data_IF_383800116850
#
_entry.id   IF_383800116850
#
_cell.length_a   1.000
_cell.length_b   1.000
_cell.length_c   1.000
_cell.angle_alpha   90.00
_cell.angle_beta   90.00
_cell.angle_gamma   90.00
#
_symmetry.space_group_name_H-M   'P 1'
#
loop_
_entity.id
_entity.type
_entity.pdbx_description
1 polymer ?
#
# COMPACT_ATOMS: atom_id res chain seq x y z
N UNK A 1 9.18 -30.46 4.44
CA UNK A 1 9.72 -29.70 5.80
C UNK A 1 8.20 -28.87 6.09
N UNK A 2 7.44 -28.93 7.19
CA UNK A 2 6.99 -28.40 7.74
C UNK A 2 7.56 -26.97 7.57
N UNK A 3 6.59 -26.13 7.35
CA UNK A 3 7.21 -24.12 7.57
C UNK A 3 7.50 -24.07 8.55
N UNK A 4 8.81 -23.31 8.97
CA UNK A 4 9.11 -23.00 9.94
C UNK A 4 8.09 -22.42 11.10
N UNK A 5 7.87 -23.05 12.23
CA UNK A 5 6.76 -22.55 13.66
C UNK A 5 7.54 -21.22 13.77
N UNK A 6 6.82 -20.18 13.33
CA UNK A 6 7.08 -18.74 13.79
C UNK A 6 6.97 -18.74 15.19
N UNK A 7 8.32 -18.42 15.88
CA UNK A 7 8.46 -18.54 17.35
C UNK A 7 7.32 -17.22 17.84
N UNK A 8 6.92 -17.54 18.87
CA UNK A 8 5.44 -16.58 19.87
C UNK A 8 6.59 -14.95 20.24
N UNK A 9 7.99 -15.82 20.05
CA UNK A 9 8.87 -14.04 20.30
C UNK A 9 8.93 -13.41 18.94
N UNK A 10 8.96 -13.95 18.20
CA UNK A 10 9.30 -12.76 16.22
C UNK A 10 7.50 -12.21 16.84
N UNK A 11 6.54 -12.80 17.33
CA UNK A 11 4.78 -12.20 16.95
C UNK A 11 5.01 -11.13 18.29
N UNK A 12 5.61 -11.18 19.27
CA UNK A 12 5.34 -10.30 20.60
C UNK A 12 6.40 -9.18 19.86
N UNK A 13 7.54 -9.01 19.69
CA UNK A 13 8.74 -7.95 18.98
C UNK A 13 7.58 -7.41 17.44
N UNK A 14 6.80 -7.70 17.10
CA UNK A 14 6.24 -7.35 15.61
C UNK A 14 4.79 -6.58 16.11
N UNK A 15 4.15 -7.45 17.65
CA UNK A 15 3.25 -6.71 18.05
C UNK A 15 3.66 -5.18 18.90
N UNK A 16 4.83 -5.56 19.49
CA UNK A 16 5.29 -4.09 20.28
C UNK A 16 5.86 -3.17 19.57
N UNK A 17 6.19 -3.41 18.53
CA UNK A 17 7.14 -2.12 17.18
C UNK A 17 5.71 -2.08 16.61
N UNK A 18 4.81 -2.71 16.38
CA UNK A 18 3.31 -2.37 15.03
C UNK A 18 2.37 -2.42 16.20
N UNK A 19 1.84 -1.68 16.76
CA UNK A 19 0.37 -1.91 17.43
C UNK A 19 -1.25 -1.86 16.68
N UNK A 20 -1.04 -1.43 15.66
CA UNK A 20 -2.22 -1.68 14.79
C UNK A 20 -2.01 -3.16 14.46
N UNK A 21 -3.18 -3.45 13.92
CA UNK A 21 -3.19 -4.68 12.46
C UNK A 21 -3.09 -3.42 11.54
N UNK A 22 -1.69 -3.60 10.43
CA UNK A 22 -1.60 -3.24 9.10
C UNK A 22 -1.45 -4.11 7.53
N UNK A 23 -1.93 -3.65 7.26
CA UNK A 23 -1.92 -5.22 5.62
C UNK A 23 -1.30 -4.05 4.56
N UNK A 24 -0.90 -4.61 3.39
CA UNK A 24 -0.34 -3.98 2.47
C UNK A 24 -0.43 -4.33 0.97
N UNK A 25 -0.85 -4.32 0.22
CA UNK A 25 -0.97 -4.73 -1.11
C UNK A 25 -0.45 -3.98 -1.86
N UNK A 26 0.79 -4.66 -2.81
CA UNK A 26 1.77 -4.30 -3.40
C UNK A 26 1.95 -5.02 -5.13
N UNK A 27 2.83 -4.19 -6.18
CA UNK A 27 3.09 -5.16 -6.70
C UNK A 27 5.15 -5.45 -7.12
N UNK A 28 5.47 -6.30 -6.79
CA UNK A 28 6.64 -6.77 -6.85
C UNK A 28 7.20 -7.23 -7.80
N UNK A 29 8.40 -6.04 -8.38
CA UNK A 29 8.96 -6.48 -9.44
C UNK A 29 10.26 -6.91 -9.54
N UNK A 30 10.44 -8.08 -10.13
CA UNK A 30 11.86 -8.79 -9.66
C UNK A 30 12.57 -8.37 -10.96
N UNK A 31 12.86 -7.07 -11.62
CA UNK A 31 13.94 -6.39 -12.24
C UNK A 31 13.75 -4.93 -13.31
N UNK A 32 12.69 -4.60 -13.13
CA UNK A 32 11.95 -3.84 -14.61
C UNK A 32 11.50 -2.63 -13.97
N UNK A 33 11.73 -1.28 -14.63
CA UNK A 33 11.66 0.39 -14.12
C UNK A 33 10.29 0.48 -14.40
N UNK A 34 9.78 1.19 -13.88
CA UNK A 34 7.74 1.72 -13.72
C UNK A 34 7.64 1.53 -15.70
N UNK A 35 6.81 0.82 -15.50
CA UNK A 35 5.69 0.62 -17.27
C UNK A 35 5.04 1.61 -17.10
N UNK A 36 5.30 2.87 -17.90
CA UNK A 36 3.85 3.66 -17.72
C UNK A 36 3.18 3.21 -18.82
N UNK A 37 1.49 2.33 -18.16
CA UNK A 37 0.53 1.89 -19.17
C UNK A 37 -0.22 2.59 -20.48
N UNK A 38 0.34 2.86 -21.30
CA UNK A 38 -0.32 3.28 -22.51
C UNK A 38 -1.34 2.56 -22.98
N UNK A 39 -1.57 1.03 -22.68
CA UNK A 39 -2.49 -0.24 -23.31
C UNK A 39 -3.41 -0.38 -22.09
N UNK A 40 -3.72 0.52 -20.91
CA UNK A 40 -5.16 0.03 -20.04
C UNK A 40 -6.44 0.18 -20.48
N UNK A 41 -6.78 1.39 -21.60
CA UNK A 41 -7.62 1.36 -22.52
C UNK A 41 -8.38 -0.16 -22.64
N UNK A 42 -7.79 -1.11 -22.84
CA UNK A 42 -8.51 -2.24 -22.76
C UNK A 42 -9.19 -2.96 -21.66
N UNK A 43 -8.45 -2.51 -20.15
CA UNK A 43 -9.55 -2.00 -19.19
C UNK A 43 -10.82 -1.88 -19.11
N UNK A 44 -11.80 -2.25 -19.24
CA UNK A 44 -13.06 -1.41 -18.81
C UNK A 44 -13.59 -0.84 -17.57
N UNK A 45 -12.52 -0.27 -17.41
CA UNK A 45 -13.11 0.68 -15.95
C UNK A 45 -13.29 1.77 -15.92
N UNK A 46 -15.32 1.88 -14.94
CA UNK A 46 -15.81 3.13 -15.25
C UNK A 46 -14.43 4.33 -15.53
N UNK A 47 -15.17 4.94 -16.36
CA UNK A 47 -14.68 6.25 -16.70
C UNK A 47 -14.75 7.90 -16.73
N UNK A 48 -14.44 8.61 -15.92
CA UNK A 48 -14.39 9.41 -15.65
C UNK A 48 -13.73 10.55 -16.41
N UNK A 49 -12.35 10.08 -17.11
CA UNK A 49 -11.29 10.74 -17.68
C UNK A 49 -10.21 10.36 -18.76
N UNK A 50 -10.77 8.93 -19.32
CA UNK A 50 -10.00 8.21 -20.38
C UNK A 50 -8.87 8.00 -20.12
N UNK A 51 -7.81 8.08 -19.27
CA UNK A 51 -6.32 8.00 -19.10
C UNK A 51 -5.77 6.57 -18.48
N UNK A 52 -4.87 6.37 -18.80
CA UNK A 52 -4.24 4.81 -17.99
C UNK A 52 -3.52 5.13 -16.35
N UNK A 53 -4.55 4.48 -15.68
CA UNK A 53 -3.90 3.80 -14.14
C UNK A 53 -2.85 3.01 -13.67
N UNK A 54 -2.26 3.16 -13.05
CA UNK A 54 -1.09 2.16 -12.62
C UNK A 54 -1.53 0.99 -12.64
N UNK A 55 -0.78 0.08 -12.76
CA UNK A 55 -1.07 -1.34 -13.15
C UNK A 55 -1.52 -2.53 -12.03
N UNK A 56 -1.00 -2.13 -11.14
CA UNK A 56 -1.36 -3.30 -9.81
C UNK A 56 -3.69 -2.38 -9.41
N UNK A 57 -3.35 -0.91 -9.38
CA UNK A 57 -4.71 -0.59 -9.01
C UNK A 57 -5.78 -0.62 -9.88
N UNK A 58 -5.49 -0.42 -11.36
CA UNK A 58 -6.84 -1.54 -12.01
C UNK A 58 -6.48 -2.68 -12.50
N UNK A 59 -5.76 -3.61 -11.89
CA UNK A 59 -6.10 -4.56 -11.73
C UNK A 59 -6.78 -5.01 -10.75
N UNK A 60 -6.52 -4.79 -9.89
CA UNK A 60 -7.39 -5.20 -8.25
C UNK A 60 -8.60 -4.30 -8.32
N UNK A 61 -8.85 -3.32 -8.66
CA UNK A 61 -10.45 -2.55 -8.93
C UNK A 61 -11.03 -3.42 -10.15
N UNK A 62 -10.38 -3.76 -11.15
CA UNK A 62 -11.11 -5.44 -12.28
C UNK A 62 -11.68 -6.30 -11.26
N UNK A 63 -10.78 -6.43 -10.50
CA UNK A 63 -10.94 -7.74 -9.95
C UNK A 63 -12.38 -7.42 -8.46
N UNK A 64 -12.40 -6.33 -7.71
CA UNK A 64 -13.27 -6.08 -6.65
C UNK A 64 -14.77 -5.13 -7.37
N UNK A 65 -14.33 -4.19 -8.35
CA UNK A 65 -15.54 -3.26 -8.17
C UNK A 65 -15.49 -3.15 -9.70
N UNK A 66 -15.69 -4.82 -10.72
CA UNK A 66 -16.45 -4.19 -12.14
C UNK A 66 -17.37 -3.87 -12.17
N UNK A 67 -17.97 -2.71 -13.00
CA UNK A 67 -19.07 -2.31 -13.06
C UNK A 67 -20.15 -1.71 -11.97
N UNK A 68 -19.29 -0.93 -10.97
CA UNK A 68 -19.43 -0.41 -10.02
C UNK A 68 -20.35 -1.00 -8.75
N UNK A 69 -19.86 -2.67 -8.92
CA UNK A 69 -20.39 -3.53 -8.06
C UNK A 69 -19.20 -4.43 -7.52
N UNK A 70 -18.87 -4.97 -6.29
CA UNK A 70 -18.29 -6.07 -5.43
C UNK A 70 -18.58 -7.36 -6.23
N UNK A 71 -17.73 -8.44 -6.27
CA UNK A 71 -18.33 -9.87 -6.85
C UNK A 71 -19.11 -9.99 -6.22
N UNK A 72 -19.96 -10.79 -6.94
CA UNK A 72 -20.92 -12.05 -6.59
C UNK A 72 -20.41 -13.15 -5.53
N UNK A 73 -19.03 -13.63 -5.65
CA UNK A 73 -18.45 -14.45 -5.26
C UNK A 73 -17.69 -13.98 -3.80
N UNK A 74 -17.50 -14.53 -2.48
CA UNK A 74 -16.67 -14.28 -1.81
C UNK A 74 -15.35 -14.77 -1.80
N UNK A 75 -14.39 -13.79 -2.05
CA UNK A 75 -13.22 -14.30 -3.02
C UNK A 75 -12.22 -14.33 -1.39
N UNK A 76 -11.00 -15.16 -1.60
CA UNK A 76 -9.95 -15.13 -0.92
C UNK A 76 -9.06 -13.91 -0.77
N UNK A 77 -7.77 -14.08 -0.33
CA UNK A 77 -6.61 -12.96 -0.25
C UNK A 77 -5.81 -13.49 -1.25
N UNK A 78 -6.33 -14.88 -1.32
CA UNK A 78 -5.19 -15.71 -2.32
C UNK A 78 -6.04 -15.41 -3.76
N UNK A 79 -7.00 -15.99 -3.51
CA UNK A 79 -7.89 -15.45 -4.77
C UNK A 79 -7.71 -14.05 -5.54
N UNK A 80 -7.46 -13.19 -4.69
CA UNK A 80 -8.22 -11.71 -5.22
C UNK A 80 -6.17 -11.66 -5.76
N UNK A 81 -5.45 -11.93 -5.11
CA UNK A 81 -3.84 -11.68 -5.76
C UNK A 81 -3.72 -12.40 -6.76
N UNK A 82 -4.22 -13.82 -7.10
CA UNK A 82 -3.98 -14.53 -8.36
C UNK A 82 -4.44 -13.96 -9.66
N UNK A 83 -5.84 -13.66 -8.81
CA UNK A 83 -6.85 -12.93 -9.99
C UNK A 83 -5.93 -11.39 -10.58
N UNK A 84 -5.48 -10.68 -9.83
CA UNK A 84 -5.09 -9.59 -10.05
C UNK A 84 -3.52 -9.81 -10.88
N UNK A 85 -3.13 -11.14 -10.75
CA UNK A 85 -1.72 -11.32 -11.26
C UNK A 85 -2.10 -12.17 -12.74
N UNK A 86 -3.38 -12.77 -12.95
CA UNK A 86 -3.71 -12.84 -14.36
C UNK A 86 -4.38 -11.73 -15.25
N UNK A 87 -5.11 -10.85 -14.38
CA UNK A 87 -5.00 -9.08 -15.35
C UNK A 87 -4.07 -8.77 -15.53
N UNK A 88 -2.89 -9.04 -14.65
CA UNK A 88 -1.93 -8.15 -15.15
C UNK A 88 -1.51 -9.02 -15.91
N UNK A 89 -0.94 -10.49 -15.96
CA UNK A 89 -0.12 -11.31 -16.88
C UNK A 89 -1.04 -10.78 -18.75
N UNK A 90 -2.29 -10.20 -18.24
CA UNK A 90 -3.00 -10.66 -19.75
C UNK A 90 -2.37 -8.81 -20.57
N UNK A 91 -2.37 -8.10 -19.47
CA UNK A 91 -1.86 -6.79 -20.01
C UNK A 91 -0.31 -6.82 -19.96
N UNK A 92 1.09 -8.00 -20.11
CA UNK A 92 1.96 -8.17 -20.54
C UNK A 92 2.80 -7.72 -19.00
N UNK A 93 2.37 -7.16 -17.92
CA UNK A 93 3.25 -6.93 -16.96
C UNK A 93 3.50 -8.27 -16.52
N UNK A 94 4.37 -7.81 -15.76
CA UNK A 94 5.50 -9.15 -15.33
C UNK A 94 5.72 -8.68 -13.52
N UNK A 95 4.99 -7.73 -13.01
CA UNK A 95 4.97 -7.85 -11.39
C UNK A 95 3.98 -9.05 -11.00
N UNK A 96 4.37 -9.29 -9.68
CA UNK A 96 4.03 -10.43 -8.83
C UNK A 96 3.78 -9.40 -7.90
N UNK A 97 1.49 -9.54 -7.61
CA UNK A 97 0.80 -9.15 -6.27
C UNK A 97 1.60 -9.43 -4.81
N UNK A 98 1.77 -8.60 -4.19
CA UNK A 98 2.18 -9.53 -2.64
C UNK A 98 1.12 -8.59 -2.00
N UNK A 99 0.93 -9.43 -0.77
CA UNK A 99 0.49 -8.99 0.33
C UNK A 99 1.34 -8.99 1.56
N UNK A 100 1.85 -7.55 2.03
CA UNK A 100 2.30 -7.73 3.30
C UNK A 100 1.54 -7.52 4.53
N UNK A 101 1.76 -7.71 5.78
CA UNK A 101 1.21 -7.51 7.02
C UNK A 101 2.15 -7.38 8.24
N UNK A 102 1.71 -6.66 8.95
CA UNK A 102 2.09 -6.90 10.62
C UNK A 102 1.67 -8.04 11.25
N UNK A 103 1.31 -8.80 11.07
CA UNK A 103 0.47 -9.74 11.46
C UNK A 103 0.43 -11.24 10.81
N UNK A 104 0.66 -12.93 11.01
CA UNK A 104 0.10 -13.84 10.08
C UNK A 104 -1.27 -13.84 9.83
N UNK A 105 -1.46 -13.79 8.46
CA UNK A 105 -2.84 -14.02 8.30
C UNK A 105 -2.97 -15.56 7.13
N UNK A 106 -4.45 -15.77 7.98
CA UNK A 106 -4.50 -17.07 6.25
C UNK A 106 -5.08 -16.28 5.50
N UNK A 107 -4.64 -17.21 4.26
CA UNK A 107 -4.51 -16.02 3.11
C UNK A 107 -5.94 -16.95 1.95
N UNK A 108 -6.44 -17.92 2.56
CA UNK A 108 -7.50 -18.43 2.26
C UNK A 108 -8.90 -17.96 3.22
N UNK A 109 -8.37 -17.14 3.84
CA UNK A 109 -9.67 -16.44 4.59
C UNK A 109 -9.95 -14.93 3.89
N UNK A 110 -11.80 -14.83 3.88
CA UNK A 110 -12.07 -13.97 2.94
C UNK A 110 -11.35 -12.46 2.81
N UNK A 111 -11.26 -12.21 1.52
CA UNK A 111 -10.76 -10.02 1.31
C UNK A 111 -11.58 -9.62 1.77
N UNK A 112 -10.69 -8.86 2.66
CA UNK A 112 -11.23 -7.70 3.21
C UNK A 112 -10.59 -6.49 2.66
N UNK A 113 -11.04 -5.75 2.09
CA UNK A 113 -9.79 -4.67 2.28
C UNK A 113 -10.11 -3.67 3.17
N UNK A 114 -11.27 -3.40 3.88
CA UNK A 114 -11.82 -2.94 5.30
C UNK A 114 -12.05 -3.51 5.79
N UNK A 115 -12.51 -4.37 7.27
CA UNK A 115 -12.51 -5.51 7.69
C UNK A 115 -14.00 -4.94 8.06
N UNK A 116 -15.00 -6.49 7.71
CA UNK A 116 -16.02 -6.11 8.54
C UNK A 116 -16.68 -5.79 9.50
N UNK A 117 -16.12 -5.99 10.24
CA UNK A 117 -16.17 -5.86 12.08
C UNK A 117 -15.68 -3.85 12.20
N UNK A 118 -15.51 -3.34 11.25
CA UNK A 118 -14.93 -1.97 11.23
C UNK A 118 -16.09 -1.40 12.45
N UNK A 119 -15.90 -1.35 13.99
CA UNK A 119 -17.19 -0.57 14.35
C UNK A 119 -17.03 1.15 14.59
N UNK A 120 -15.74 1.83 14.36
CA UNK A 120 -15.02 3.11 14.33
C UNK A 120 -15.62 3.74 13.20
N UNK A 121 -14.93 4.91 13.48
CA UNK A 121 -14.70 5.70 11.83
C UNK A 121 -13.79 4.78 10.48
N UNK A 122 -14.09 5.46 9.33
CA UNK A 122 -13.79 5.00 7.90
C UNK A 122 -12.76 6.25 7.59
N UNK A 123 -12.01 6.22 7.56
CA UNK A 123 -10.22 7.40 7.38
C UNK A 123 -9.63 6.45 6.37
N UNK A 124 -9.46 7.69 5.09
CA UNK A 124 -8.54 7.77 4.79
C UNK A 124 -7.33 8.90 3.73
N UNK A 125 -6.24 8.29 3.31
CA UNK A 125 -5.24 9.03 2.60
C UNK A 125 -4.98 8.53 1.16
N UNK A 126 -5.39 9.54 0.41
CA UNK A 126 -5.27 8.99 -1.38
C UNK A 126 -3.97 9.82 -1.81
N UNK A 127 -3.24 9.64 -2.46
CA UNK A 127 -2.12 10.13 -3.05
C UNK A 127 -1.99 9.36 -4.57
N UNK A 128 -2.13 11.03 -5.31
CA UNK A 128 -1.82 10.30 -7.10
C UNK A 128 -0.56 11.44 -7.69
N UNK A 129 0.76 11.71 -7.92
CA UNK A 129 1.47 12.18 -8.35
C UNK A 129 1.28 11.57 -10.04
N UNK A 130 0.97 12.63 -10.76
CA UNK A 130 1.22 12.85 -12.35
C UNK A 130 2.36 13.57 -12.35
N UNK A 131 3.46 14.01 -11.90
CA UNK A 131 4.58 14.81 -11.91
C UNK A 131 4.82 15.97 -13.27
N UNK A 132 3.47 16.50 -13.20
CA UNK A 132 2.90 17.69 -14.45
C UNK A 132 4.40 18.37 -14.78
N UNK A 133 4.50 17.99 -15.70
CA UNK A 133 5.79 18.78 -16.79
C UNK A 133 6.55 18.66 -16.00
N UNK A 134 7.18 17.61 -15.17
CA UNK A 134 8.75 17.71 -14.98
C UNK A 134 9.15 16.41 -15.66
N UNK A 135 10.21 15.89 -15.85
CA UNK A 135 10.37 14.14 -16.30
C UNK A 135 10.40 13.35 -15.17
N UNK A 136 9.81 12.34 -16.07
CA UNK A 136 9.31 10.93 -15.79
C UNK A 136 7.57 11.31 -15.42
N UNK A 137 6.98 12.78 -16.49
CA UNK A 137 5.50 12.52 -16.14
C UNK A 137 4.66 11.22 -16.23
N UNK A 138 3.72 10.94 -15.61
CA UNK A 138 2.60 9.82 -15.42
C UNK A 138 1.31 10.39 -15.85
N UNK A 139 0.23 9.68 -16.41
CA UNK A 139 -0.96 10.04 -16.75
C UNK A 139 -1.95 9.37 -16.24
N UNK A 140 -1.41 8.97 -15.05
CA UNK A 140 -2.50 7.62 -14.58
C UNK A 140 -3.22 7.88 -12.69
N UNK A 141 -2.16 8.27 -12.48
CA UNK A 141 -2.00 8.46 -10.61
C UNK A 141 -3.40 9.38 -10.41
N UNK A 142 -3.78 10.11 -10.93
CA UNK A 142 -4.89 10.94 -10.70
C UNK A 142 -6.03 10.08 -10.38
N UNK A 143 -6.13 9.06 -11.89
CA UNK A 143 -7.30 8.63 -12.38
C UNK A 143 -7.48 7.40 -11.24
N UNK A 144 -6.27 6.47 -10.69
CA UNK A 144 -6.63 5.30 -9.70
C UNK A 144 -6.86 6.09 -8.48
N UNK A 145 -6.11 7.45 -7.97
CA UNK A 145 -7.10 7.63 -6.73
C UNK A 145 -8.50 8.06 -6.87
N UNK A 146 -9.42 8.69 -7.85
CA UNK A 146 -10.09 9.24 -7.88
C UNK A 146 -11.42 7.29 -8.33
N UNK A 147 -10.61 6.46 -8.91
CA UNK A 147 -11.14 5.31 -8.61
C UNK A 147 -11.46 4.78 -7.27
N UNK A 148 -9.83 4.64 -6.46
CA UNK A 148 -10.39 4.33 -5.13
C UNK A 148 -11.13 5.28 -4.52
N UNK A 149 -11.16 5.90 -4.30
CA UNK A 149 -12.04 6.50 -3.49
C UNK A 149 -13.64 6.58 -4.20
N UNK A 150 -13.93 6.44 -5.56
CA UNK A 150 -15.49 5.63 -5.52
C UNK A 150 -15.58 4.02 -5.25
N UNK A 151 -14.56 3.65 -5.54
CA UNK A 151 -14.80 2.10 -4.53
C UNK A 151 -14.86 1.92 -3.08
N UNK A 152 -14.05 2.79 -2.33
CA UNK A 152 -14.13 2.68 -0.91
C UNK A 152 -15.22 3.82 -0.50
N UNK A 153 -16.08 4.42 -1.25
CA UNK A 153 -16.97 5.17 -0.73
C UNK A 153 -17.97 4.12 -1.54
N UNK A 154 -18.53 3.91 -2.36
CA UNK A 154 -19.39 2.90 -2.76
C UNK A 154 -20.06 1.55 -2.09
N UNK A 155 -18.45 0.82 -1.96
CA UNK A 155 -18.82 -0.94 -1.41
C UNK A 155 -18.26 -0.61 -0.02
N UNK A 156 -17.73 0.46 0.71
CA UNK A 156 -17.10 0.22 1.99
C UNK A 156 -17.53 0.98 3.28
N UNK A 157 -18.54 2.48 2.62
CA UNK A 157 -18.66 3.15 2.71
C UNK A 157 -18.39 4.50 3.82
N UNK A 158 -17.08 4.46 3.10
CA UNK A 158 -16.33 5.91 3.42
C UNK A 158 -16.76 7.08 3.40
N UNK A 159 -17.07 8.00 4.16
CA UNK A 159 -17.31 9.65 3.69
C UNK A 159 -16.93 10.21 3.55
N UNK A 160 -16.62 10.95 2.64
CA UNK A 160 -16.15 12.18 1.56
C UNK A 160 -15.41 12.65 2.67
N UNK A 161 -15.62 13.55 4.00
CA UNK A 161 -15.18 14.27 4.71
C UNK A 161 -14.37 13.68 5.54
N UNK A 162 -14.14 12.27 5.53
CA UNK A 162 -12.94 11.12 6.62
C UNK A 162 -11.72 11.01 4.77
N UNK A 163 -11.49 11.63 4.16
CA UNK A 163 -11.34 11.23 2.83
C UNK A 163 -10.19 12.54 2.14
N UNK A 164 -8.71 11.96 2.48
CA UNK A 164 -8.19 13.07 2.52
C UNK A 164 -7.34 12.98 1.40
N UNK A 165 -7.12 13.69 0.28
CA UNK A 165 -6.47 13.63 -1.13
C UNK A 165 -5.29 14.21 -1.46
N UNK A 166 -3.99 13.59 -2.02
CA UNK A 166 -3.48 15.04 -2.11
C UNK A 166 -3.10 14.49 -4.06
N UNK A 167 -2.72 15.30 -4.27
CA UNK A 167 -2.84 15.19 -6.24
C UNK A 167 -1.96 16.40 -6.84
N UNK A 168 -0.87 16.33 -7.84
CA UNK A 168 -0.36 17.42 -8.31
C UNK A 168 -1.88 17.94 -9.75
N UNK A 169 -3.17 17.99 -9.32
CA UNK A 169 -3.85 18.31 -10.43
C UNK A 169 -3.89 20.12 -10.47
N UNK A 170 -3.74 20.86 -9.58
CA UNK A 170 -4.14 21.79 -9.62
C UNK A 170 -4.96 22.31 -8.88
N UNK A 171 -5.54 21.24 -8.18
CA UNK A 171 -7.10 21.36 -6.94
C UNK A 171 -6.92 21.07 -5.86
N UNK A 172 -6.72 20.03 -5.86
CA UNK A 172 -5.87 19.29 -4.68
C UNK A 172 -4.71 19.75 -4.02
N UNK A 173 -4.67 19.22 -2.35
CA UNK A 173 -3.98 19.14 -1.99
C UNK A 173 -2.10 18.73 -2.46
N UNK A 174 -0.91 19.39 -2.96
CA UNK A 174 -0.03 18.91 -3.50
C UNK A 174 0.53 18.11 -2.51
N UNK A 175 0.89 17.12 -3.54
CA UNK A 175 1.35 16.03 -2.78
C UNK A 175 2.93 15.97 -2.83
N UNK A 176 3.61 17.14 -2.23
CA UNK A 176 5.15 17.04 -1.59
C UNK A 176 5.32 16.66 -0.56
N UNK A 177 6.73 16.39 0.26
CA UNK A 177 7.36 15.81 1.11
C UNK A 177 6.31 16.09 1.94
N UNK A 178 6.28 17.26 2.67
CA UNK A 178 5.82 17.57 4.45
C UNK A 178 4.30 17.28 3.64
N UNK A 179 3.92 17.81 3.10
CA UNK A 179 1.65 17.09 2.79
C UNK A 179 1.80 15.91 2.65
N UNK A 180 2.00 14.90 2.35
CA UNK A 180 2.64 13.47 2.60
C UNK A 180 2.63 12.98 3.93
N UNK A 181 3.52 13.37 4.34
CA UNK A 181 3.74 13.10 5.81
C UNK A 181 2.90 13.62 6.92
N UNK A 182 2.40 14.97 6.52
CA UNK A 182 1.98 15.60 7.67
C UNK A 182 -0.07 14.85 7.44
N UNK A 183 -0.24 13.96 5.65
CA UNK A 183 -1.43 13.59 6.00
C UNK A 183 -1.13 11.95 6.71
N UNK A 184 0.34 11.33 6.71
CA UNK A 184 0.12 10.36 7.62
C UNK A 184 -0.05 10.74 9.17
N UNK A 185 0.57 11.44 9.41
CA UNK A 185 0.23 11.93 10.63
C UNK A 185 -1.19 12.48 11.40
N UNK A 186 -1.53 13.12 10.27
CA UNK A 186 -2.88 13.64 10.92
C UNK A 186 -3.65 12.68 10.95
N UNK A 187 -3.87 11.22 9.88
CA UNK A 187 -4.58 9.99 9.84
C UNK A 187 -4.01 8.80 10.95
N UNK A 188 -3.33 9.01 11.51
CA UNK A 188 -2.63 8.09 12.84
C UNK A 188 -3.31 8.91 13.86
N UNK A 189 -3.37 10.14 13.82
CA UNK A 189 -3.20 10.78 15.30
C UNK A 189 -5.13 11.19 15.35
N UNK A 190 -5.90 11.02 14.44
CA UNK A 190 -7.41 10.93 14.61
C UNK A 190 -8.18 9.66 14.32
N UNK A 191 -7.30 8.77 14.42
CA UNK A 191 -7.68 7.11 14.62
C UNK A 191 -7.63 6.64 15.72
N UNK A 192 -8.86 6.08 16.48
CA UNK A 192 -9.40 5.63 17.49
C UNK A 192 -9.21 3.96 17.35
N UNK A 193 -9.39 3.32 18.89
CA UNK A 193 -9.52 1.98 18.56
C UNK A 193 -11.04 1.51 17.87
N UNK A 194 -10.74 0.60 17.21
CA UNK A 194 -12.24 0.54 16.11
C UNK A 194 -12.06 1.05 14.82
N UNK A 195 -11.51 2.35 14.94
CA UNK A 195 -10.73 2.93 13.29
C UNK A 195 -10.63 2.18 12.40
N UNK A 196 -11.36 2.08 11.04
CA UNK A 196 -10.12 1.56 9.95
C UNK A 196 -9.66 2.46 9.26
N UNK A 197 -8.50 2.28 8.76
CA UNK A 197 -8.08 3.18 7.95
C UNK A 197 -7.59 2.85 6.87
N UNK A 198 -7.37 3.52 5.73
CA UNK A 198 -7.23 3.24 3.87
C UNK A 198 -6.24 3.83 3.70
N UNK A 199 -5.00 3.64 3.14
CA UNK A 199 -3.80 4.66 2.67
C UNK A 199 -4.16 3.77 0.81
N UNK A 200 -3.66 4.71 -0.07
CA UNK A 200 -3.38 4.03 -1.27
C UNK A 200 -2.47 5.56 -1.40
N UNK A 201 -1.57 5.19 -2.71
CA UNK A 201 -0.30 5.65 -3.35
C UNK A 201 -0.09 5.12 -4.81
N UNK A 202 -0.21 6.45 -5.44
CA UNK A 202 -0.26 5.80 -6.99
C UNK A 202 1.11 6.94 -7.34
N UNK A 203 2.04 6.58 -7.90
CA UNK A 203 3.17 7.51 -8.54
C UNK A 203 4.49 6.99 -8.34
N UNK A 204 5.93 7.26 -8.82
CA UNK A 204 6.73 6.88 -8.69
C UNK A 204 7.62 6.56 -7.15
N UNK A 205 7.64 5.25 -7.40
CA UNK A 205 8.53 4.68 -6.56
C UNK A 205 10.16 4.68 -6.54
N UNK A 206 11.10 4.67 -6.48
CA UNK A 206 12.61 4.81 -5.77
C UNK A 206 13.35 4.04 -5.17
N UNK A 207 15.20 3.69 -4.98
CA UNK A 207 15.50 3.13 -4.15
C UNK A 207 16.21 4.19 -3.82
N UNK A 208 17.00 4.65 -3.04
CA UNK A 208 17.93 5.20 -2.11
C UNK A 208 19.28 4.25 -1.65
N UNK A 209 20.00 4.82 -1.48
CA UNK A 209 21.42 4.30 -0.07
C UNK A 209 20.72 3.76 1.20
N UNK A 210 21.15 2.91 1.44
CA UNK A 210 20.76 2.32 2.85
C UNK A 210 21.81 3.58 3.63
N UNK A 211 21.04 4.28 5.14
CA UNK A 211 21.83 4.98 6.15
C UNK A 211 22.07 4.52 7.20
N UNK A 212 21.25 3.52 7.16
CA UNK A 212 21.06 2.93 8.84
C UNK A 212 21.38 1.57 8.98
N UNK A 213 21.45 0.70 8.51
CA UNK A 213 22.17 -0.75 7.70
C UNK A 213 20.74 -1.43 7.88
N UNK A 214 19.51 -1.91 8.04
CA UNK A 214 18.88 -3.00 8.23
C UNK A 214 18.68 -3.07 7.24
N UNK A 215 18.07 -3.40 5.91
CA UNK A 215 17.96 -3.81 4.66
C UNK A 215 19.30 -4.40 3.53
N UNK A 216 18.72 -5.70 4.01
CA UNK A 216 20.27 -6.45 3.13
C UNK A 216 21.01 -6.06 1.80
N UNK A 217 19.89 -5.69 0.77
CA UNK A 217 20.28 -5.19 -0.62
C UNK A 217 21.36 -4.15 -0.26
N UNK A 218 20.82 -3.64 1.10
CA UNK A 218 21.85 -2.28 1.01
C UNK A 218 21.01 -0.69 0.18
N UNK A 219 19.68 -0.65 -0.02
CA UNK A 219 18.66 0.14 -0.64
C UNK A 219 17.31 0.07 0.07
N UNK A 220 17.34 1.11 0.51
CA UNK A 220 16.01 1.72 0.97
C UNK A 220 14.71 2.12 -0.05
N UNK A 221 13.83 1.18 0.15
CA UNK A 221 12.33 1.83 -0.90
C UNK A 221 11.72 3.00 -0.56
N UNK A 222 11.67 4.08 -1.65
CA UNK A 222 10.54 5.22 -1.31
C UNK A 222 9.74 5.69 -2.12
N UNK A 223 9.47 6.11 -1.78
CA UNK A 223 8.20 7.48 -2.22
C UNK A 223 8.83 8.36 -2.70
N UNK A 224 8.72 8.84 -4.54
CA UNK A 224 8.91 10.05 -4.74
C UNK A 224 8.08 11.63 -4.50
N UNK A 225 7.81 11.87 -3.70
CA UNK A 225 7.04 13.23 -3.59
C UNK A 225 7.03 14.34 -4.99
N UNK A 226 6.44 14.93 -5.11
CA UNK A 226 6.18 15.90 -5.78
C UNK A 226 7.72 17.00 -6.37
N UNK A 227 7.89 16.97 -5.31
CA UNK A 227 8.70 18.35 -4.72
C UNK A 227 10.66 17.61 -4.37
N UNK A 228 10.95 16.18 -4.74
CA UNK A 228 11.68 15.84 -4.65
C UNK A 228 12.79 15.80 -4.97
N UNK A 229 12.89 16.94 -6.08
CA UNK A 229 14.22 17.68 -6.06
C UNK A 229 15.04 18.47 -5.52
N UNK A 230 14.30 18.84 -4.43
CA UNK A 230 14.54 19.79 -3.32
C UNK A 230 14.57 19.08 -1.83
N UNK A 231 13.62 18.72 -1.99
CA UNK A 231 12.49 17.72 -0.77
C UNK A 231 13.83 16.13 -0.01
N UNK A 232 14.28 16.26 -1.36
CA UNK A 232 14.18 14.32 -1.81
C UNK A 232 13.24 13.55 -1.26
N UNK A 233 13.49 12.10 -1.53
CA UNK A 233 12.37 11.25 -1.58
C UNK A 233 11.84 10.75 0.09
N UNK A 234 10.85 10.07 -0.15
CA UNK A 234 10.54 9.55 1.58
C UNK A 234 11.09 8.12 1.65
N UNK A 235 11.98 7.94 2.57
CA UNK A 235 12.39 6.50 2.41
C UNK A 235 10.78 5.72 3.90
N UNK A 236 10.74 4.89 3.06
CA UNK A 236 10.37 3.46 4.06
C UNK A 236 10.63 3.51 5.79
N UNK A 237 11.07 4.09 6.25
CA UNK A 237 11.72 4.63 7.61
C UNK A 237 11.07 5.09 8.19
N UNK A 238 11.12 6.53 7.35
CA UNK A 238 10.12 7.75 7.61
C UNK A 238 8.60 7.40 7.14
N UNK A 239 8.37 6.53 6.78
CA UNK A 239 6.73 6.12 6.23
C UNK A 239 6.36 5.58 7.93
N UNK A 240 7.42 4.36 8.33
CA UNK A 240 7.50 3.87 9.49
C UNK A 240 6.98 4.73 10.30
N UNK A 241 7.90 5.56 10.34
CA UNK A 241 8.10 6.14 11.37
C UNK A 241 6.43 7.06 11.97
N UNK A 242 5.79 7.38 11.09
CA UNK A 242 5.03 8.35 10.37
C UNK A 242 3.53 8.17 10.38
N UNK A 243 3.35 6.26 9.77
CA UNK A 243 2.23 5.55 9.69
C UNK A 243 1.94 4.65 10.66
N UNK A 244 3.14 3.95 10.07
CA UNK A 244 3.13 2.23 11.20
C UNK A 244 3.05 1.97 12.04
N UNK A 245 4.40 2.73 13.05
CA UNK A 245 4.88 2.63 14.24
C UNK A 245 4.31 3.46 15.20
N UNK A 246 2.99 4.26 14.61
CA UNK A 246 2.34 5.20 15.47
C UNK A 246 1.01 4.70 15.45
N UNK A 247 0.44 3.63 14.81
CA UNK A 247 -0.47 3.90 14.65
C UNK A 247 -1.38 2.90 15.80
N UNK A 248 -2.46 3.04 16.54
CA UNK A 248 -3.10 2.99 17.67
C UNK A 248 -3.24 1.75 17.76
N UNK A 249 -3.27 0.79 18.54
CA UNK A 249 -4.07 -0.62 19.20
C UNK A 249 -5.53 -0.69 18.88
N UNK A 250 -5.90 -1.83 18.49
CA UNK A 250 -7.10 -1.76 18.22
C UNK A 250 -7.72 -0.72 16.70
N UNK A 251 -6.76 -0.46 15.90
CA UNK A 251 -6.90 0.64 14.85
C UNK A 251 -6.94 -0.92 13.21
N UNK A 252 -6.98 -0.97 12.42
CA UNK A 252 -6.74 -1.94 11.33
C UNK A 252 -6.74 -0.61 10.50
N UNK A 253 -5.46 -0.90 9.59
CA UNK A 253 -4.82 -0.05 8.25
C UNK A 253 -4.86 -1.24 7.06
N UNK A 254 -5.64 -0.85 5.98
CA UNK A 254 -4.62 -1.47 4.91
C UNK A 254 -3.93 -0.18 3.79
N UNK A 255 -2.97 -0.34 3.30
CA UNK A 255 -2.24 0.04 2.12
C UNK A 255 -2.60 -0.70 0.59
N UNK A 256 -2.34 0.47 -0.16
CA UNK A 256 -2.14 -0.15 -1.38
C UNK A 256 -1.62 0.27 -1.95
N UNK A 257 -0.39 -0.21 -2.67
CA UNK A 257 1.43 0.97 -3.38
C UNK A 257 1.10 0.16 -4.42
N UNK A 258 0.79 1.16 -5.38
CA UNK A 258 1.32 1.53 -6.74
C UNK A 258 2.00 1.56 -7.13
N UNK A 259 3.57 1.64 -6.73
CA UNK A 259 4.42 2.28 -7.12
C UNK A 259 5.98 1.12 -7.33
N UNK A 260 6.89 1.40 -8.13
CA UNK A 260 7.97 0.67 -8.40
C UNK A 260 8.66 0.41 -6.65
N UNK A 261 9.11 -1.14 -6.60
CA UNK A 261 10.14 -1.68 -4.99
C UNK A 261 9.34 -1.04 -4.16
N UNK A 262 7.86 -1.03 -4.04
CA UNK A 262 6.92 -1.21 -2.74
C UNK A 262 6.76 -2.04 -1.98
N UNK A 263 7.73 -3.34 -2.26
CA UNK A 263 7.51 -5.01 -1.25
C UNK A 263 7.29 -4.53 0.02
N UNK A 264 8.50 -3.67 0.58
CA UNK A 264 9.02 -3.70 1.56
C UNK A 264 9.00 -1.91 2.28
N UNK A 265 7.98 -1.14 1.34
CA UNK A 265 7.80 0.11 1.53
C UNK A 265 7.20 0.46 3.00
N UNK A 266 6.46 -0.43 4.11
CA UNK A 266 5.93 -0.56 5.30
C UNK A 266 6.34 -0.76 6.54
N UNK A 267 7.73 -2.01 6.16
CA UNK A 267 8.80 -2.71 6.76
C UNK A 267 7.55 -3.63 7.56
N UNK A 268 6.65 -4.39 6.72
CA UNK A 268 6.02 -5.25 7.62
C UNK A 268 6.49 -6.51 7.43
N UNK A 269 6.68 -7.58 8.48
CA UNK A 269 7.30 -8.77 8.84
C UNK A 269 6.86 -9.83 7.86
N UNK A 270 5.39 -9.76 7.85
CA UNK A 270 5.18 -11.14 6.96
C UNK A 270 4.63 -10.80 5.57
N UNK A 271 4.88 -11.57 4.65
CA UNK A 271 4.32 -12.09 3.27
C UNK A 271 4.11 -12.84 2.75
N UNK A 272 3.18 -12.62 1.79
CA UNK A 272 2.70 -13.59 0.64
C UNK A 272 3.01 -12.93 -1.01
N UNK A 273 3.40 -13.74 -1.51
CA UNK A 273 3.99 -13.05 -2.95
C UNK A 273 2.92 -14.46 -3.46
N UNK A 274 2.11 -14.03 -4.77
CA UNK A 274 1.33 -14.39 -5.57
C UNK A 274 1.73 -15.12 -7.00
N UNK A 275 2.82 -15.90 -6.76
CA UNK A 275 4.07 -16.40 -7.48
C UNK A 275 3.46 -17.44 -8.30
N UNK A 276 2.07 -18.20 -7.10
CA UNK A 276 1.86 -19.67 -8.03
C UNK A 276 2.62 -21.08 -7.44
N UNK A 277 3.21 -20.48 -6.32
CA UNK A 277 4.06 -21.72 -5.52
C UNK A 277 3.72 -21.64 -3.99
N UNK A 278 3.79 -20.09 -3.72
CA UNK A 278 3.43 -19.76 -2.08
C UNK A 278 2.67 -20.28 -1.74
N UNK A 279 2.17 -21.14 -0.60
CA UNK A 279 1.04 -21.61 -0.36
C UNK A 279 0.07 -21.02 0.77
N UNK A 280 0.81 -19.99 1.82
CA UNK A 280 0.52 -19.34 2.78
C UNK A 280 1.72 -17.90 3.33
N UNK A 281 1.36 -17.24 4.41
CA UNK A 281 2.43 -16.32 4.81
C UNK A 281 3.91 -16.89 5.13
N UNK A 282 4.99 -16.03 5.08
CA UNK A 282 5.53 -16.60 5.58
C UNK A 282 6.22 -15.10 6.14
N UNK A 283 7.37 -15.01 6.70
CA UNK A 283 8.29 -13.99 7.40
C UNK A 283 9.08 -13.20 6.31
N UNK A 284 9.51 -12.27 6.27
CA UNK A 284 9.85 -11.79 5.41
C UNK A 284 11.28 -12.01 5.29
N UNK A 285 11.96 -12.14 4.26
CA UNK A 285 13.67 -12.93 4.33
C UNK A 285 14.42 -11.45 4.54
N UNK A 286 15.64 -11.62 5.52
CA UNK A 286 16.22 -10.65 6.10
C UNK A 286 15.60 -9.81 7.22
N UNK A 287 14.07 -9.57 7.19
CA UNK A 287 13.83 -9.03 8.49
C UNK A 287 14.23 -8.78 10.04
N UNK A 288 15.01 -7.79 10.50
CA UNK A 288 15.45 -6.97 11.47
C UNK A 288 14.12 -6.81 12.50
N UNK A 289 13.89 -7.78 13.44
CA UNK A 289 13.15 -7.50 14.30
C UNK A 289 13.91 -6.56 15.29
N UNK A 290 15.22 -6.10 15.44
CA UNK A 290 15.67 -5.80 16.84
C UNK A 290 16.06 -4.19 15.72
N UNK A 291 15.93 -4.30 14.75
CA UNK A 291 16.05 -2.86 13.71
C UNK A 291 14.37 -2.14 13.79
N UNK A 292 13.37 -2.94 13.64
CA UNK A 292 11.75 -2.52 13.78
C UNK A 292 11.74 -2.40 15.33
N UNK A 293 12.06 -2.60 16.28
CA UNK A 293 12.29 -2.40 17.39
C UNK A 293 12.66 -1.18 17.80
N UNK A 294 14.11 -1.49 17.11
CA UNK A 294 14.97 0.60 17.38
C UNK A 294 14.58 1.33 16.76
N UNK A 295 13.43 0.93 15.82
CA UNK A 295 12.71 2.31 14.79
C UNK A 295 11.73 2.77 15.79
N UNK A 296 10.78 1.54 16.15
CA UNK A 296 9.69 1.90 17.06
C UNK A 296 10.13 3.15 18.76
N UNK A 297 11.40 2.04 19.09
CA UNK A 297 12.26 2.78 20.37
C UNK A 297 12.55 4.71 20.28
N UNK A 298 13.12 4.93 18.72
CA UNK A 298 13.46 6.17 18.46
C UNK A 298 12.23 7.03 18.48
N UNK A 299 10.84 6.87 18.45
CA UNK A 299 9.67 7.58 18.59
C UNK A 299 9.89 8.33 19.28
N UNK A 300 9.69 9.81 19.93
CA UNK A 300 9.38 10.07 20.94
C UNK A 300 7.81 10.20 21.84
N UNK A 301 8.13 9.87 23.00
CA UNK A 301 6.70 10.02 23.80
C UNK A 301 5.59 10.83 23.08
N UNK A 302 4.53 10.64 22.60
CA UNK A 302 3.81 11.39 22.23
C UNK A 302 2.80 11.24 23.18
#
# INVERSE_FOLDING_TARGET
SSPPTMSDEILAKAEEAIPAEVRMISGCMDSQTSADVSNVASFQLPDPAGRAGGALTSSLLKTLYADHRAPDEDLSFQDVLLKVRDVLSDGSFTQIPQLSSSRPMDVESKFEIVPEGCEGARRAVLIGINYVGQQGELSGCHNDVLNMKEYIMDIHGFKEENITILMDDGRHTEPTYENIIDAYRALVSQSEAGDCCYCHYSGHGGKLRDDNGDEEDGYDETLVPLDYTSAGQIRDDDIFKVLVGRARRGVTMTCVMDCCHSGTVLDLPFVFRADGESEGMQAAEGFEFDGLLGLAAALPAG
#
